data_IF_579820915596
#
_entry.id   IF_579820915596
#
_cell.length_a   1.000
_cell.length_b   1.000
_cell.length_c   1.000
_cell.angle_alpha   90.00
_cell.angle_beta   90.00
_cell.angle_gamma   90.00
#
_symmetry.space_group_name_H-M   'P 1'
#
loop_
_entity.id
_entity.type
_entity.pdbx_description
1 polymer ?
#
# COMPACT_ATOMS: atom_id res chain seq x y z
N UNK A 1 6.05 11.96 12.78
CA UNK A 1 5.67 11.22 11.48
C UNK A 1 4.25 11.71 11.33
N UNK A 2 4.62 12.95 9.98
CA UNK A 2 2.71 13.47 10.13
C UNK A 2 2.23 12.58 9.15
N UNK A 3 1.20 12.53 9.21
CA UNK A 3 -0.02 11.26 8.49
C UNK A 3 -0.05 12.48 7.46
N UNK A 4 0.46 12.10 6.37
CA UNK A 4 -0.16 12.74 5.01
C UNK A 4 -1.37 12.22 4.88
N UNK A 5 -2.46 12.84 4.80
CA UNK A 5 -3.62 12.27 4.37
C UNK A 5 -3.50 12.61 2.67
N UNK A 6 -4.25 11.40 2.29
CA UNK A 6 -4.25 11.53 0.26
C UNK A 6 -5.96 11.27 0.28
N UNK A 7 -6.60 12.38 0.27
CA UNK A 7 -8.16 12.69 0.24
C UNK A 7 -8.45 12.02 -0.95
N UNK A 8 -7.54 11.51 -1.81
CA UNK A 8 -7.87 10.61 -3.40
C UNK A 8 -8.48 9.68 -3.37
N UNK A 9 -7.65 8.73 -2.01
CA UNK A 9 -8.32 7.33 -1.73
C UNK A 9 -9.90 7.25 -1.36
N UNK A 10 -10.41 8.08 -0.48
CA UNK A 10 -11.65 8.42 -0.30
C UNK A 10 -13.24 8.21 -0.91
N UNK A 11 -12.57 8.33 -2.04
CA UNK A 11 -12.97 8.32 -3.96
C UNK A 11 -13.06 7.09 -4.62
N UNK A 12 -12.49 5.90 -3.94
CA UNK A 12 -12.16 5.06 -4.66
C UNK A 12 -13.17 4.00 -4.04
N UNK A 13 -13.57 2.61 -4.80
CA UNK A 13 -14.27 1.51 -4.38
C UNK A 13 -13.33 0.72 -3.77
N UNK A 14 -13.90 -0.03 -2.78
CA UNK A 14 -13.40 -1.21 -1.57
C UNK A 14 -12.42 -1.89 -2.15
N UNK A 15 -13.01 -2.61 -3.50
CA UNK A 15 -12.03 -3.49 -4.47
C UNK A 15 -11.02 -2.47 -5.08
N UNK A 16 -10.63 -1.31 -5.99
CA UNK A 16 -10.19 -0.54 -6.21
C UNK A 16 -8.97 -0.26 -5.48
N UNK A 17 -9.60 0.52 -3.91
CA UNK A 17 -8.66 0.36 -3.08
C UNK A 17 -7.85 -0.73 -2.50
N UNK A 18 -8.31 -1.96 -2.34
CA UNK A 18 -7.48 -3.46 -1.85
C UNK A 18 -6.42 -3.33 -3.25
N UNK A 19 -6.71 -3.51 -4.15
CA UNK A 19 -6.35 -4.06 -5.59
C UNK A 19 -5.44 -3.04 -6.20
N UNK A 20 -5.05 -1.52 -5.84
CA UNK A 20 -4.21 -0.69 -5.61
C UNK A 20 -3.39 -0.71 -4.75
N UNK A 21 -3.50 -0.82 -3.49
CA UNK A 21 -2.95 -1.43 -1.96
C UNK A 21 -2.09 -2.31 -2.31
N UNK A 22 -2.61 -3.67 -2.89
CA UNK A 22 -1.61 -5.00 -3.31
C UNK A 22 -0.37 -4.82 -4.35
N UNK A 23 -0.62 -3.78 -5.45
CA UNK A 23 0.28 -3.65 -6.79
C UNK A 23 0.81 -2.47 -6.23
N UNK A 24 0.97 -1.53 -5.28
CA UNK A 24 1.74 -0.76 -4.80
C UNK A 24 2.93 -1.71 -3.72
N UNK A 25 2.56 -2.29 -3.16
CA UNK A 25 3.49 -3.59 -2.30
C UNK A 25 4.28 -4.28 -3.17
N UNK A 26 3.33 -4.58 -4.25
CA UNK A 26 4.97 -5.33 -5.09
C UNK A 26 5.73 -3.99 -5.77
N UNK A 27 5.33 -3.21 -6.15
CA UNK A 27 6.24 -2.02 -6.61
C UNK A 27 7.50 -1.60 -5.02
N UNK A 28 6.88 -1.89 -4.13
CA UNK A 28 7.66 -1.43 -2.89
C UNK A 28 9.05 -2.41 -2.88
N UNK A 29 8.63 -3.51 -3.17
CA UNK A 29 9.82 -4.94 -3.09
C UNK A 29 10.61 -4.53 -4.15
N UNK A 30 9.99 -4.06 -5.25
CA UNK A 30 11.01 -3.97 -6.67
C UNK A 30 11.72 -2.67 -6.35
N UNK A 31 11.20 -1.84 -5.23
CA UNK A 31 12.22 -0.69 -5.66
C UNK A 31 13.30 -1.00 -4.00
N UNK A 32 12.60 -1.75 -3.70
CA UNK A 32 14.02 -2.37 -2.08
C UNK A 32 14.94 -2.80 -2.88
N UNK A 33 14.63 -3.90 -3.87
CA UNK A 33 15.88 -4.77 -4.61
C UNK A 33 16.66 -3.75 -5.42
N UNK A 34 16.25 -2.69 -5.75
CA UNK A 34 16.37 -1.93 -6.78
C UNK A 34 17.51 -0.77 -6.09
N UNK A 35 17.58 -0.94 -4.67
CA UNK A 35 18.17 0.31 -3.30
C UNK A 35 17.77 1.48 -3.77
N UNK A 36 16.41 1.71 -4.41
CA UNK A 36 15.77 3.60 -4.58
C UNK A 36 15.01 3.87 -3.40
N UNK A 37 16.09 4.16 -2.52
CA UNK A 37 15.33 5.00 -1.50
C UNK A 37 14.94 6.02 -1.63
N UNK A 38 14.63 6.98 -1.84
CA UNK A 38 13.81 7.47 -2.13
C UNK A 38 12.39 7.24 -2.76
N UNK A 39 12.54 6.82 -3.86
CA UNK A 39 10.84 6.14 -4.53
C UNK A 39 10.50 5.12 -3.51
N UNK A 40 11.16 4.66 -2.81
CA UNK A 40 10.52 3.62 -1.83
C UNK A 40 10.25 4.87 -1.09
N UNK A 41 10.54 5.42 0.00
CA UNK A 41 9.91 6.61 1.13
C UNK A 41 8.92 7.26 0.79
N UNK A 42 9.00 7.34 -0.84
CA UNK A 42 7.49 7.74 -1.69
C UNK A 42 6.66 7.29 -1.30
N UNK A 43 6.86 5.72 -1.76
CA UNK A 43 5.54 4.62 -2.67
C UNK A 43 5.11 4.62 -0.83
N UNK A 44 6.10 4.43 -0.03
CA UNK A 44 5.95 3.81 1.69
C UNK A 44 4.82 5.04 2.09
N UNK A 45 4.83 5.94 2.14
CA UNK A 45 4.07 6.75 2.51
C UNK A 45 2.33 6.89 1.91
N UNK A 46 2.35 6.42 0.75
CA UNK A 46 1.14 6.76 -0.04
C UNK A 46 0.79 5.20 0.53
N UNK A 47 1.28 3.92 0.45
CA UNK A 47 0.39 3.10 0.80
C UNK A 47 0.26 2.74 2.10
N UNK A 48 0.72 3.65 2.83
CA UNK A 48 0.35 4.07 4.09
C UNK A 48 -0.95 4.53 4.61
N UNK A 49 -1.35 5.43 3.58
CA UNK A 49 -2.25 6.20 3.55
C UNK A 49 -3.06 5.56 2.93
N UNK A 50 -3.16 4.89 2.20
CA UNK A 50 -4.28 3.40 1.42
C UNK A 50 -4.81 2.42 2.56
N UNK A 51 -3.51 1.82 3.51
CA UNK A 51 -4.15 1.25 4.40
C UNK A 51 -4.84 1.80 5.73
N UNK A 52 -4.61 2.93 6.05
CA UNK A 52 -5.58 3.63 7.08
C UNK A 52 -6.91 4.01 6.47
N UNK A 53 -7.16 4.19 5.34
CA UNK A 53 -8.18 4.25 4.44
C UNK A 53 -9.30 2.68 4.12
N UNK A 54 -8.25 1.96 4.07
CA UNK A 54 -8.63 0.70 4.04
C UNK A 54 -8.89 0.07 5.82
N UNK A 55 -8.46 0.57 6.61
CA UNK A 55 -8.80 0.06 8.30
C UNK A 55 -10.39 0.75 8.51
N UNK A 56 -10.46 2.09 8.19
CA UNK A 56 -11.06 2.97 8.51
C UNK A 56 -12.54 2.38 7.82
N UNK A 57 -12.22 2.04 6.73
CA UNK A 57 -13.65 1.25 6.09
C UNK A 57 -13.83 -0.25 6.57
N UNK A 58 -12.88 -0.75 7.31
CA UNK A 58 -12.80 -2.50 7.71
C UNK A 58 -13.00 -3.51 6.87
N UNK A 59 -12.47 -2.80 5.72
CA UNK A 59 -11.92 -3.65 4.43
C UNK A 59 -10.93 -4.80 5.01
N UNK A 60 -10.84 -6.13 4.69
CA UNK A 60 -9.79 -6.50 4.89
C UNK A 60 -9.06 -7.23 3.63
N UNK A 61 -7.75 -6.58 3.75
CA UNK A 61 -6.56 -7.07 3.31
C UNK A 61 -6.35 -8.31 3.56
N UNK A 62 -6.98 -9.32 2.57
CA UNK A 62 -6.34 -10.60 2.50
C UNK A 62 -4.83 -11.15 3.74
N UNK A 63 -4.36 -10.94 4.32
CA UNK A 63 -3.31 -11.11 4.67
C UNK A 63 -2.38 -12.26 4.45
N UNK A 64 -2.96 -13.37 3.65
CA UNK A 64 -2.33 -14.58 3.00
C UNK A 64 -2.13 -13.81 1.81
N UNK A 65 -2.78 -13.20 0.83
CA UNK A 65 -2.49 -12.71 -0.49
C UNK A 65 -1.10 -11.70 0.15
N UNK A 66 -1.10 -10.47 0.76
CA UNK A 66 -0.07 -9.96 1.33
C UNK A 66 0.76 -10.26 1.86
N UNK A 67 1.26 -11.73 3.04
CA UNK A 67 1.94 -12.08 3.15
C UNK A 67 2.35 -12.82 2.12
N UNK A 68 2.08 -13.86 0.74
CA UNK A 68 2.37 -14.38 -0.35
C UNK A 68 3.03 -13.53 -0.95
N UNK A 69 2.75 -11.87 -1.06
CA UNK A 69 3.44 -11.18 -1.93
C UNK A 69 4.73 -10.86 -1.08
N UNK A 70 4.56 -10.40 0.16
CA UNK A 70 5.71 -9.98 1.12
C UNK A 70 7.17 -11.08 0.86
N UNK A 71 6.40 -12.15 1.40
CA UNK A 71 7.56 -13.64 1.88
C UNK A 71 7.90 -14.38 0.48
N UNK A 72 7.41 -14.38 -0.27
CA UNK A 72 7.74 -14.37 -2.11
C UNK A 72 9.40 -13.75 -2.41
N UNK A 73 10.07 -14.14 -2.26
CA UNK A 73 11.47 -14.22 -2.23
C UNK A 73 12.13 -14.84 -3.72
#
# INVERSE_FOLDING_TARGET
MNIVEFPTFKKWKDEELIENTCRKIDRLKELLEKENNEEYWKEAMIINSMIIEIKKRNLKIDKEKLIENILKK
#
